data_IF_102487451179
#
_entry.id   IF_102487451179
#
_cell.length_a   1.000
_cell.length_b   1.000
_cell.length_c   1.000
_cell.angle_alpha   90.00
_cell.angle_beta   90.00
_cell.angle_gamma   90.00
#
_symmetry.space_group_name_H-M   'P 1'
#
loop_
_entity.id
_entity.type
_entity.pdbx_description
1 polymer ?
#
# COMPACT_ATOMS: atom_id res chain seq x y z
N UNK A 1 6.83 -11.48 16.75
CA UNK A 1 6.06 -10.83 14.95
C UNK A 1 4.47 -10.66 15.89
N UNK A 2 4.61 -9.12 15.23
CA UNK A 2 3.36 -8.33 15.75
C UNK A 2 2.14 -9.48 14.90
N UNK A 3 1.08 -9.64 15.98
CA UNK A 3 -0.45 -10.38 15.42
C UNK A 3 -1.47 -9.49 15.72
N UNK A 4 -2.80 -9.86 14.77
CA UNK A 4 -3.79 -8.64 14.74
C UNK A 4 -4.17 -8.58 16.48
N UNK A 5 -4.17 -9.52 16.44
CA UNK A 5 -4.60 -9.04 18.40
C UNK A 5 -3.90 -8.30 19.23
N UNK A 6 -2.23 -8.59 18.74
CA UNK A 6 -1.44 -7.86 19.95
C UNK A 6 -1.58 -5.98 19.26
N UNK A 7 -1.76 -6.22 17.97
CA UNK A 7 -2.10 -4.75 17.81
C UNK A 7 -3.22 -4.14 18.35
N UNK A 8 -4.72 -4.98 18.31
CA UNK A 8 -5.87 -4.52 18.74
C UNK A 8 -5.64 -4.29 20.25
N UNK A 9 -4.80 -4.89 20.71
CA UNK A 9 -3.93 -4.84 22.44
C UNK A 9 -3.70 -3.42 22.99
N UNK A 10 -2.63 -3.35 21.72
CA UNK A 10 -1.51 -1.80 21.67
C UNK A 10 -2.21 -1.03 21.47
N UNK A 11 -3.58 -0.90 20.60
CA UNK A 11 -4.32 0.19 20.22
C UNK A 11 -5.15 1.03 21.77
N UNK A 12 -5.90 -0.54 22.38
CA UNK A 12 -6.33 -0.24 23.14
C UNK A 12 -6.03 -0.09 24.58
N UNK A 13 -4.73 -0.22 24.58
CA UNK A 13 -3.63 0.30 25.72
C UNK A 13 -3.44 1.90 25.43
N UNK A 14 -3.07 1.71 23.80
CA UNK A 14 -2.79 3.85 23.84
C UNK A 14 -3.85 4.81 24.49
N UNK A 15 -4.97 3.88 24.57
CA UNK A 15 -6.59 4.76 25.14
C UNK A 15 -6.39 4.57 26.75
N UNK A 16 -5.88 3.78 27.25
CA UNK A 16 -5.87 3.57 28.67
C UNK A 16 -6.86 2.58 29.24
N UNK A 17 -7.12 2.23 27.99
CA UNK A 17 -7.96 0.50 28.76
C UNK A 17 -7.45 -0.42 29.02
N UNK A 18 -7.58 -0.81 30.35
CA UNK A 18 -6.81 -2.70 30.24
C UNK A 18 -7.29 -3.70 29.92
N UNK A 19 -8.84 -3.69 29.30
CA UNK A 19 -9.05 -4.55 28.71
C UNK A 19 -8.13 -5.32 27.63
N UNK A 20 -8.00 -6.61 27.14
CA UNK A 20 -7.20 -7.82 26.84
C UNK A 20 -8.04 -8.34 25.66
N UNK A 21 -8.17 -8.26 24.39
CA UNK A 21 -8.81 -9.13 23.79
C UNK A 21 -8.06 -10.37 22.63
N UNK A 22 -8.57 -11.69 23.02
CA UNK A 22 -7.95 -12.69 22.56
C UNK A 22 -7.84 -13.50 21.50
N UNK A 23 -9.27 -13.09 20.71
CA UNK A 23 -9.42 -13.38 19.44
C UNK A 23 -10.35 -12.06 19.61
N UNK A 24 -10.25 -11.66 17.64
CA UNK A 24 -11.40 -10.56 16.83
C UNK A 24 -11.53 -11.36 15.67
N UNK A 25 -10.69 -12.81 15.33
CA UNK A 25 -11.60 -13.73 14.21
C UNK A 25 -12.11 -15.12 14.71
N UNK A 26 -13.28 -15.51 14.63
CA UNK A 26 -13.76 -14.88 15.44
C UNK A 26 -14.17 -13.97 16.62
N UNK A 27 -14.94 -12.57 16.77
CA UNK A 27 -14.79 -11.88 18.44
C UNK A 27 -14.93 -12.66 19.11
N UNK A 28 -14.60 -12.99 20.14
CA UNK A 28 -14.75 -13.54 21.55
C UNK A 28 -15.88 -13.19 22.09
N UNK A 29 -16.12 -12.22 21.66
CA UNK A 29 -17.73 -11.57 22.10
C UNK A 29 -17.97 -10.40 23.22
N UNK A 30 -16.63 -9.86 23.90
CA UNK A 30 -16.26 -8.56 23.94
C UNK A 30 -16.72 -7.43 23.41
N UNK A 31 -16.83 -6.33 24.11
CA UNK A 31 -17.22 -5.14 23.12
C UNK A 31 -16.69 -4.37 22.54
N UNK A 32 -14.58 -4.70 22.89
CA UNK A 32 -13.43 -4.15 22.62
C UNK A 32 -13.27 -5.11 21.61
N UNK A 33 -13.35 -6.68 21.25
CA UNK A 33 -13.35 -7.80 20.37
C UNK A 33 -14.32 -6.94 19.15
N UNK A 34 -15.52 -6.70 19.67
CA UNK A 34 -15.71 -6.52 18.15
C UNK A 34 -16.02 -5.18 17.70
N UNK A 35 -15.34 -4.25 18.10
CA UNK A 35 -15.04 -3.15 17.55
C UNK A 35 -13.42 -3.20 16.76
N UNK A 36 -12.94 -3.78 17.51
CA UNK A 36 -11.64 -4.36 16.89
C UNK A 36 -11.50 -4.86 15.85
N UNK A 37 -12.40 -6.24 15.68
CA UNK A 37 -12.75 -7.07 14.44
C UNK A 37 -13.41 -5.47 13.44
N UNK A 38 -14.24 -5.05 13.78
CA UNK A 38 -14.20 -4.06 12.54
C UNK A 38 -13.47 -2.60 12.10
N UNK A 39 -13.07 -2.30 12.24
CA UNK A 39 -12.29 -1.21 12.75
C UNK A 39 -10.73 -1.67 12.38
N UNK A 40 -10.00 -3.05 12.73
CA UNK A 40 -8.68 -3.22 12.26
C UNK A 40 -8.33 -3.55 10.53
N UNK A 41 -9.22 -4.58 9.99
CA UNK A 41 -9.06 -4.13 8.31
C UNK A 41 -9.27 -2.76 7.79
N UNK A 42 -10.47 -2.06 8.38
CA UNK A 42 -10.10 -0.30 7.79
C UNK A 42 -8.68 0.52 7.88
N UNK A 43 -8.34 0.41 9.16
CA UNK A 43 -6.86 0.53 9.83
C UNK A 43 -5.90 0.36 8.89
N UNK A 44 -5.92 -0.83 8.89
CA UNK A 44 -4.64 -1.49 8.04
C UNK A 44 -4.76 -1.41 6.48
N UNK A 45 -5.96 -1.43 5.87
CA UNK A 45 -6.18 -0.95 4.29
C UNK A 45 -5.74 0.14 4.05
N UNK A 46 -6.32 1.06 4.84
CA UNK A 46 -6.36 2.76 4.76
C UNK A 46 -4.78 2.99 5.09
N UNK A 47 -3.80 2.85 5.85
CA UNK A 47 -2.42 2.92 6.08
C UNK A 47 -1.84 2.38 5.12
N UNK A 48 -2.10 0.99 4.50
CA UNK A 48 -1.26 0.67 3.47
C UNK A 48 -1.52 1.45 1.97
N UNK A 49 -3.01 2.08 1.48
CA UNK A 49 -2.70 2.87 0.64
C UNK A 49 -1.91 4.71 1.32
N UNK A 50 -1.51 4.29 2.01
CA UNK A 50 -0.68 5.99 2.13
C UNK A 50 0.34 6.06 1.85
N UNK A 51 1.53 4.82 1.38
CA UNK A 51 2.78 4.94 0.80
C UNK A 51 2.92 3.49 0.28
N UNK A 52 3.93 3.62 -0.53
CA UNK A 52 4.41 2.14 -1.51
C UNK A 52 5.42 1.50 -0.40
N UNK A 53 4.69 0.87 0.41
CA UNK A 53 5.69 0.11 1.13
C UNK A 53 6.30 -0.79 0.36
N UNK A 54 7.83 -1.17 0.92
CA UNK A 54 8.30 -2.40 0.12
C UNK A 54 7.99 -3.44 0.22
N UNK A 55 7.73 -3.83 1.50
CA UNK A 55 7.01 -5.24 1.97
C UNK A 55 5.92 -5.44 1.72
N UNK A 56 4.80 -4.78 0.94
CA UNK A 56 3.79 -4.56 0.01
C UNK A 56 3.91 -4.69 -1.49
N UNK A 57 5.08 -3.90 -1.73
CA UNK A 57 5.52 -4.00 -3.21
C UNK A 57 5.50 -5.48 -3.97
N UNK A 58 5.00 -5.26 -5.32
CA UNK A 58 5.21 -6.64 -6.08
C UNK A 58 5.33 -6.39 -7.71
N UNK A 59 5.51 -7.54 -8.10
CA UNK A 59 5.84 -7.45 -9.68
C UNK A 59 5.15 -8.84 -10.05
N UNK A 60 4.26 -8.47 -11.25
CA UNK A 60 3.60 -9.60 -11.91
C UNK A 60 4.02 -9.54 -13.78
N UNK A 61 3.98 -10.49 -14.38
CA UNK A 61 3.78 -10.14 -15.96
C UNK A 61 1.92 -10.26 -15.79
N UNK A 62 1.75 -9.68 -16.64
CA UNK A 62 0.18 -9.05 -16.45
C UNK A 62 -0.52 -10.21 -18.10
N UNK A 63 -1.95 -10.52 -17.43
CA UNK A 63 -2.62 -11.76 -18.11
C UNK A 63 -3.51 -10.28 -19.45
N UNK A 64 -3.03 -10.88 -20.61
CA UNK A 64 -4.13 -10.17 -21.67
C UNK A 64 -5.85 -10.19 -21.24
N UNK A 65 -6.12 -9.66 -21.62
CA UNK A 65 -7.75 -9.39 -22.14
C UNK A 65 -7.95 -9.09 -23.13
N UNK A 66 -9.63 -9.31 -23.84
CA UNK A 66 -10.11 -9.00 -24.93
C UNK A 66 -10.55 -7.57 -24.86
N UNK A 67 -10.01 -6.53 -25.45
CA UNK A 67 -10.00 -4.92 -25.20
C UNK A 67 -11.16 -4.62 -25.90
N UNK A 68 -12.04 -4.06 -25.08
CA UNK A 68 -13.28 -3.56 -25.77
C UNK A 68 -13.30 -2.10 -26.55
N UNK A 69 -12.10 -0.95 -26.02
CA UNK A 69 -11.63 0.00 -26.80
C UNK A 69 -10.55 0.44 -27.58
N UNK A 70 -10.85 0.99 -28.92
CA UNK A 70 -9.53 0.81 -29.76
C UNK A 70 -8.28 2.21 -29.39
N UNK A 71 -8.78 2.73 -28.30
CA UNK A 71 -8.35 3.95 -27.69
C UNK A 71 -6.42 3.48 -26.74
N UNK A 72 -6.34 2.07 -26.53
CA UNK A 72 -5.38 1.81 -26.26
C UNK A 72 -4.85 0.48 -27.52
N UNK A 73 -4.06 0.03 -26.89
CA UNK A 73 -3.29 -1.57 -27.79
C UNK A 73 -3.45 -2.55 -26.97
N UNK A 74 -3.31 -2.27 -25.93
CA UNK A 74 -3.73 -3.59 -24.95
C UNK A 74 -4.53 -3.17 -23.27
N UNK A 75 -5.04 -4.72 -23.08
CA UNK A 75 -5.68 -4.61 -22.31
C UNK A 75 -5.09 -5.82 -21.37
N UNK A 76 -5.11 -5.91 -20.09
CA UNK A 76 -4.63 -6.73 -19.10
C UNK A 76 -5.78 -6.86 -17.58
N UNK A 77 -6.01 -8.18 -17.36
CA UNK A 77 -6.67 -8.00 -15.96
C UNK A 77 -5.58 -7.94 -14.97
N UNK A 78 -6.25 -7.06 -13.92
CA UNK A 78 -5.86 -6.60 -12.76
C UNK A 78 -5.63 -7.90 -11.49
N UNK A 79 -4.07 -8.25 -11.00
CA UNK A 79 -4.25 -8.73 -9.71
C UNK A 79 -5.55 -8.83 -8.77
N UNK A 80 -5.79 -9.43 -8.45
CA UNK A 80 -7.01 -9.67 -7.51
C UNK A 80 -6.64 -9.46 -5.94
N UNK A 81 -5.53 -9.19 -5.22
CA UNK A 81 -5.15 -8.09 -4.51
C UNK A 81 -4.45 -6.95 -4.71
N UNK A 82 -4.23 -5.79 -5.95
CA UNK A 82 -4.04 -4.76 -5.92
C UNK A 82 -4.65 -3.99 -5.17
N UNK A 83 -4.27 -3.07 -4.79
CA UNK A 83 -4.48 -2.05 -4.09
C UNK A 83 -4.23 -0.67 -4.69
N UNK A 84 -2.78 -0.55 -4.99
CA UNK A 84 -2.85 0.35 -6.13
C UNK A 84 -1.62 0.31 -6.93
N UNK A 85 -1.78 0.77 -8.29
CA UNK A 85 -0.71 0.30 -9.36
C UNK A 85 0.70 1.18 -8.85
N UNK A 86 1.59 1.09 -9.10
CA UNK A 86 2.89 1.89 -8.78
C UNK A 86 3.24 1.73 -10.50
N UNK A 87 3.56 1.10 -11.15
CA UNK A 87 4.26 1.16 -12.25
C UNK A 87 3.99 0.11 -13.63
N UNK A 88 3.28 0.37 -14.89
CA UNK A 88 3.73 -0.23 -16.33
C UNK A 88 5.21 -0.33 -16.48
N UNK A 89 5.22 -1.73 -16.75
CA UNK A 89 6.76 -1.85 -17.06
C UNK A 89 7.13 -2.77 -18.64
N UNK A 90 8.19 -2.28 -19.00
CA UNK A 90 8.25 -3.14 -20.35
C UNK A 90 8.71 -4.57 -19.74
N UNK A 91 8.50 -5.76 -20.55
CA UNK A 91 9.37 -7.15 -20.05
C UNK A 91 10.59 -7.08 -19.76
N UNK A 92 11.25 -6.09 -20.38
CA UNK A 92 12.95 -6.10 -20.68
C UNK A 92 13.47 -5.51 -19.14
N UNK A 93 12.72 -4.59 -18.18
CA UNK A 93 12.87 -3.68 -17.39
C UNK A 93 13.31 -4.32 -16.47
N UNK A 94 14.64 -4.84 -15.86
CA UNK A 94 15.20 -5.36 -14.42
C UNK A 94 14.77 -4.34 -13.50
N UNK A 95 15.00 -3.30 -13.65
CA UNK A 95 14.91 -2.43 -12.69
C UNK A 95 14.59 -0.95 -12.73
N UNK A 96 13.46 -0.71 -12.08
CA UNK A 96 11.88 0.72 -12.42
C UNK A 96 12.66 1.93 -11.09
N UNK A 97 13.82 1.83 -10.68
CA UNK A 97 14.27 2.56 -9.00
C UNK A 97 14.53 3.36 -9.68
N UNK A 98 15.64 3.14 -11.37
CA UNK A 98 16.42 4.63 -11.14
C UNK A 98 15.71 5.13 -12.65
N UNK A 99 14.89 5.84 -11.94
CA UNK A 99 14.71 7.01 -13.30
C UNK A 99 15.67 8.03 -13.32
N UNK A 100 17.10 7.92 -14.47
CA UNK A 100 17.91 8.50 -14.57
C UNK A 100 17.72 9.03 -16.00
N UNK A 101 16.61 10.19 -16.51
CA UNK A 101 17.10 10.67 -17.89
C UNK A 101 18.29 11.49 -18.00
N UNK A 102 19.15 10.40 -17.98
CA UNK A 102 20.35 11.25 -19.03
C UNK A 102 19.83 12.22 -19.69
N UNK A 103 20.24 13.40 -19.32
CA UNK A 103 19.87 14.52 -20.69
C UNK A 103 21.12 14.14 -21.47
N UNK A 104 21.03 13.61 -22.59
CA UNK A 104 21.66 13.48 -23.55
C UNK A 104 21.89 14.71 -24.59
N UNK A 105 21.31 15.32 -23.99
CA UNK A 105 21.20 17.33 -24.78
C UNK A 105 22.06 18.27 -23.69
N UNK A 106 22.80 17.98 -23.10
CA UNK A 106 23.21 18.91 -22.60
C UNK A 106 24.33 19.56 -22.46
N UNK A 107 25.07 18.33 -23.35
CA UNK A 107 26.71 18.86 -23.92
C UNK A 107 26.58 18.65 -25.37
N UNK A 108 25.75 18.48 -26.51
CA UNK A 108 26.14 18.35 -27.60
C UNK A 108 27.32 17.26 -28.23
N UNK A 109 27.80 16.74 -27.72
CA UNK A 109 28.84 15.57 -27.91
C UNK A 109 28.22 14.00 -28.42
N UNK A 110 28.33 13.70 -29.28
CA UNK A 110 27.30 12.51 -29.85
C UNK A 110 28.30 11.55 -29.68
N UNK A 111 28.50 10.99 -28.02
CA UNK A 111 29.29 9.88 -27.66
C UNK A 111 28.27 8.87 -27.49
N UNK A 112 26.71 9.19 -27.52
CA UNK A 112 25.73 7.89 -27.05
C UNK A 112 25.99 6.65 -28.09
N UNK A 113 26.96 6.50 -28.19
CA UNK A 113 27.25 4.56 -28.75
C UNK A 113 27.71 4.11 -27.98
N UNK A 114 27.52 3.98 -26.62
CA UNK A 114 27.93 3.38 -25.72
C UNK A 114 26.80 2.27 -25.60
N UNK A 115 26.75 1.06 -25.26
CA UNK A 115 25.54 0.31 -25.38
C UNK A 115 25.60 0.76 -23.65
N UNK A 116 25.16 1.33 -22.86
CA UNK A 116 24.04 1.24 -21.52
C UNK A 116 23.20 0.77 -22.01
N UNK A 117 22.63 -0.14 -23.03
CA UNK A 117 21.03 -0.53 -23.13
C UNK A 117 21.58 -1.64 -22.29
N UNK A 118 21.12 -1.47 -20.96
CA UNK A 118 21.09 -2.18 -19.87
C UNK A 118 20.72 -1.99 -18.41
N UNK A 119 21.33 -0.75 -18.23
CA UNK A 119 20.99 -0.21 -17.28
C UNK A 119 20.13 0.94 -17.26
N UNK A 120 18.47 0.72 -17.35
CA UNK A 120 17.71 0.94 -16.58
C UNK A 120 17.24 2.62 -17.33
N UNK A 121 17.23 3.06 -18.37
CA UNK A 121 16.30 4.05 -19.21
C UNK A 121 15.02 3.59 -19.05
N UNK A 122 14.21 4.08 -17.79
CA UNK A 122 13.23 3.57 -17.50
C UNK A 122 11.97 4.57 -18.17
N UNK A 123 11.28 4.58 -19.07
CA UNK A 123 10.29 5.64 -19.62
C UNK A 123 9.43 4.72 -18.81
N UNK A 124 8.50 5.62 -18.02
CA UNK A 124 7.45 5.13 -17.46
C UNK A 124 6.05 5.20 -18.54
N UNK A 125 5.39 3.65 -19.02
CA UNK A 125 4.30 3.84 -19.65
C UNK A 125 3.07 3.89 -19.28
N UNK A 126 2.68 5.16 -19.86
CA UNK A 126 0.99 5.30 -19.97
C UNK A 126 0.13 4.29 -19.55
N UNK A 127 -0.40 4.39 -18.64
CA UNK A 127 -1.85 3.82 -18.40
C UNK A 127 -3.03 3.78 -17.52
N UNK A 128 -4.11 3.51 -17.73
CA UNK A 128 -5.36 3.82 -17.17
C UNK A 128 -5.95 2.37 -16.71
N UNK A 129 -6.61 2.54 -15.46
CA UNK A 129 -7.61 1.74 -14.92
C UNK A 129 -9.07 1.72 -14.66
N UNK A 130 -9.53 0.36 -15.52
CA UNK A 130 -10.95 0.67 -15.34
C UNK A 130 -11.55 -0.38 -14.66
N UNK A 131 -12.66 -0.08 -14.27
CA UNK A 131 -13.18 -1.94 -14.14
C UNK A 131 -14.58 -2.16 -15.06
N UNK A 132 -14.58 -3.32 -15.47
CA UNK A 132 -15.25 -3.89 -16.52
C UNK A 132 -17.14 -3.51 -16.15
N UNK A 133 -17.47 -3.99 -17.02
CA UNK A 133 -19.12 -4.84 -16.50
C UNK A 133 -19.08 -5.73 -15.70
N UNK A 134 -18.41 -6.54 -15.22
CA UNK A 134 -18.51 -7.79 -14.41
C UNK A 134 -17.53 -7.29 -13.01
N UNK A 135 -17.63 -6.15 -12.64
CA UNK A 135 -16.56 -5.31 -11.80
C UNK A 135 -14.89 -6.27 -11.85
N UNK A 136 -14.11 -6.34 -12.71
CA UNK A 136 -12.68 -6.56 -12.78
C UNK A 136 -12.41 -5.58 -12.97
N UNK A 137 -11.13 -5.65 -12.47
CA UNK A 137 -10.25 -4.09 -12.92
C UNK A 137 -9.81 -4.33 -13.71
N UNK A 138 -9.61 -3.29 -14.99
CA UNK A 138 -8.76 -4.09 -15.94
C UNK A 138 -7.45 -2.69 -16.49
N UNK A 139 -6.40 -2.87 -16.72
CA UNK A 139 -5.58 -1.83 -16.77
C UNK A 139 -4.74 -2.15 -18.52
N UNK A 140 -5.24 -0.92 -18.93
CA UNK A 140 -5.38 -0.06 -20.70
C UNK A 140 -3.76 0.39 -20.63
N UNK A 141 -3.07 -0.39 -21.92
CA UNK A 141 -1.73 0.56 -21.81
C UNK A 141 -1.60 0.29 -23.58
N UNK A 142 -0.16 0.72 -23.91
CA UNK A 142 0.40 0.74 -25.22
C UNK A 142 1.58 -0.35 -25.10
N UNK A 143 1.59 -1.13 -23.64
CA UNK A 143 3.13 -1.72 -23.76
C UNK A 143 2.75 -3.11 -23.58
N UNK A 144 3.14 -3.61 -24.62
CA UNK A 144 2.97 -5.64 -25.13
C UNK A 144 3.77 -6.11 -24.34
N UNK A 145 3.31 -7.25 -23.27
CA UNK A 145 4.02 -7.92 -22.07
C UNK A 145 3.91 -7.28 -20.98
N UNK A 146 3.37 -6.45 -20.92
CA UNK A 146 3.69 -5.81 -19.60
C UNK A 146 3.82 -6.03 -18.48
N UNK A 147 4.92 -5.65 -17.72
CA UNK A 147 4.82 -6.46 -16.36
C UNK A 147 4.40 -5.03 -15.21
N UNK A 148 3.55 -5.20 -14.25
CA UNK A 148 2.69 -4.30 -13.39
C UNK A 148 3.79 -4.66 -12.24
N UNK A 149 4.02 -3.20 -11.75
CA UNK A 149 4.52 -3.03 -9.71
C UNK A 149 3.78 -2.68 -9.64
N UNK A 150 3.30 -3.26 -8.52
CA UNK A 150 1.64 -2.50 -7.50
C UNK A 150 1.88 -2.57 -5.97
N UNK A 151 1.25 -2.02 -5.23
CA UNK A 151 1.16 -2.17 -3.88
C UNK A 151 0.28 -4.01 -3.74
N UNK A 152 0.32 -4.56 -3.01
CA UNK A 152 -0.36 -5.51 -2.28
C UNK A 152 -0.97 -5.09 -1.40
N UNK A 153 -2.12 -5.83 -1.62
CA UNK A 153 -3.21 -6.63 0.14
C UNK A 153 -2.81 -7.23 0.94
N UNK A 154 -2.04 -6.58 1.59
CA UNK A 154 -1.29 -7.81 3.26
C UNK A 154 -1.84 -7.53 3.94
N UNK A 155 -2.83 -8.80 4.18
CA UNK A 155 -3.41 -9.67 5.69
C UNK A 155 -2.42 -9.60 6.61
N UNK A 156 -1.31 -10.27 6.20
CA UNK A 156 -0.61 -11.55 7.50
C UNK A 156 0.23 -10.54 8.11
N UNK A 157 0.31 -9.49 9.39
CA UNK A 157 0.59 -8.89 10.70
C UNK A 157 2.19 -8.88 10.80
N UNK A 158 2.90 -10.50 9.83
CA UNK A 158 3.96 -10.78 10.12
C UNK A 158 5.34 -10.19 9.66
N UNK A 159 4.29 -9.50 8.49
CA UNK A 159 4.77 -9.32 7.15
C UNK A 159 5.44 -7.67 7.35
N UNK A 160 4.86 -6.82 8.59
CA UNK A 160 5.10 -5.89 8.52
C UNK A 160 6.15 -5.26 9.50
N UNK A 161 6.41 -4.16 8.30
CA UNK A 161 7.69 -3.42 9.37
C UNK A 161 7.75 -3.11 10.84
N UNK A 162 7.75 -3.10 11.83
CA UNK A 162 7.71 -2.54 13.55
C UNK A 162 7.13 -0.95 13.69
N UNK A 163 7.86 -0.47 12.73
CA UNK A 163 7.06 1.26 12.70
C UNK A 163 5.75 1.53 11.98
N UNK A 164 5.99 0.60 10.83
CA UNK A 164 4.34 0.40 10.16
C UNK A 164 3.47 -0.19 11.35
N UNK A 165 3.86 -1.16 12.30
CA UNK A 165 2.97 -1.88 13.37
C UNK A 165 3.08 -0.36 14.41
N UNK A 166 3.65 0.09 14.76
CA UNK A 166 3.06 1.49 15.42
C UNK A 166 2.33 2.43 14.63
N UNK A 167 2.48 3.00 13.67
CA UNK A 167 1.75 3.73 13.36
C UNK A 167 0.14 2.79 13.36
N UNK A 168 0.28 1.93 12.49
CA UNK A 168 -1.20 1.04 12.73
C UNK A 168 -1.72 0.87 13.77
N UNK A 169 -1.36 0.85 15.27
CA UNK A 169 -2.02 0.40 16.73
C UNK A 169 -2.21 2.34 16.34
N UNK A 170 -1.47 3.22 16.32
CA UNK A 170 -2.24 4.71 16.86
C UNK A 170 -3.45 5.35 16.23
N UNK A 171 -3.16 4.63 14.42
CA UNK A 171 -4.37 4.68 13.74
C UNK A 171 -5.44 4.11 13.99
N UNK A 172 -5.79 2.92 14.60
CA UNK A 172 -6.65 2.01 14.60
C UNK A 172 -7.12 2.41 16.55
N UNK A 173 -5.87 3.33 17.12
CA UNK A 173 -7.19 3.62 18.20
C UNK A 173 -7.51 5.28 17.97
N UNK A 174 -7.12 5.72 17.20
CA UNK A 174 -8.21 6.70 17.13
C UNK A 174 -9.59 6.54 16.22
N UNK A 175 -9.81 5.36 16.01
CA UNK A 175 -10.56 4.96 15.87
C UNK A 175 -11.79 4.22 16.52
N UNK A 176 -10.49 3.79 17.31
CA UNK A 176 -11.69 3.44 18.60
C UNK A 176 -11.79 4.23 20.07
N UNK A 177 -11.20 5.35 19.85
CA UNK A 177 -11.44 5.88 20.95
C UNK A 177 -12.90 6.80 21.57
N UNK A 178 -13.41 6.89 20.04
CA UNK A 178 -14.99 7.16 20.06
C UNK A 178 -15.71 6.46 20.60
N UNK A 179 -15.78 4.64 20.39
CA UNK A 179 -16.44 3.53 21.07
C UNK A 179 -16.58 3.74 22.51
N UNK A 180 -14.40 3.33 22.72
CA UNK A 180 -14.38 3.01 24.08
C UNK A 180 -14.18 4.22 25.03
N UNK A 181 -14.08 5.63 24.87
CA UNK A 181 -13.69 6.37 26.04
C UNK A 181 -15.32 7.15 25.84
N UNK A 182 -16.04 7.48 24.68
CA UNK A 182 -17.11 8.08 24.52
C UNK A 182 -17.31 9.64 24.86
N UNK A 183 -18.20 10.60 24.05
CA UNK A 183 -17.85 11.86 24.83
C UNK A 183 -17.00 12.59 24.72
N UNK A 184 -17.01 13.78 24.82
CA UNK A 184 -16.23 14.42 24.23
C UNK A 184 -14.15 14.37 24.64
N UNK A 185 -14.34 14.08 25.33
CA UNK A 185 -12.78 13.17 25.55
C UNK A 185 -12.29 11.94 24.84
N UNK A 186 -13.57 11.44 24.11
CA UNK A 186 -13.04 10.55 23.14
C UNK A 186 -13.18 10.97 21.54
N UNK A 187 -13.20 12.08 21.09
CA UNK A 187 -12.74 12.83 20.17
C UNK A 187 -11.91 13.90 20.66
N UNK A 188 -11.17 14.51 21.40
CA UNK A 188 -9.98 14.95 21.87
C UNK A 188 -8.74 13.49 21.80
N UNK A 189 -9.24 12.37 22.40
CA UNK A 189 -8.15 11.50 22.56
C UNK A 189 -8.51 10.86 21.03
N UNK A 190 -8.98 10.74 19.72
CA UNK A 190 -9.32 10.65 18.27
C UNK A 190 -8.45 11.49 18.17
N UNK A 191 -8.08 12.78 18.36
CA UNK A 191 -6.85 13.42 17.71
C UNK A 191 -5.68 13.46 17.96
N UNK A 192 -5.90 13.10 19.75
CA UNK A 192 -4.35 13.01 19.91
C UNK A 192 -3.75 11.69 19.26
N UNK A 193 -4.48 10.16 19.30
CA UNK A 193 -4.04 9.55 18.20
C UNK A 193 -3.73 9.33 16.80
N UNK A 194 -4.76 10.33 15.79
CA UNK A 194 -4.04 10.99 15.11
C UNK A 194 -2.73 11.42 14.86
N UNK A 195 -2.64 12.34 15.61
CA UNK A 195 -1.23 13.25 15.60
C UNK A 195 -0.21 12.08 15.83
N UNK A 196 -0.36 11.33 16.76
CA UNK A 196 0.93 10.32 16.56
C UNK A 196 0.89 9.25 15.77
N UNK A 197 -0.36 8.75 15.51
CA UNK A 197 -0.24 7.82 14.03
C UNK A 197 0.38 8.41 12.95
N UNK A 198 0.21 9.98 13.10
CA UNK A 198 1.23 10.85 11.39
C UNK A 198 2.98 10.65 12.02
N UNK A 199 2.98 11.19 13.31
CA UNK A 199 4.01 10.87 13.79
C UNK A 199 5.27 9.41 13.24
N UNK A 200 4.05 8.31 13.83
CA UNK A 200 5.20 6.99 13.64
C UNK A 200 5.11 6.69 11.54
N UNK A 201 3.94 7.49 11.02
CA UNK A 201 3.90 7.25 9.94
C UNK A 201 4.82 7.66 9.25
N UNK A 202 5.02 8.80 9.75
CA UNK A 202 6.47 9.79 8.45
C UNK A 202 7.74 8.92 9.12
N UNK A 203 7.76 8.35 10.52
CA UNK A 203 9.52 7.97 10.27
C UNK A 203 9.14 6.33 9.57
N UNK A 204 8.46 5.65 9.34
CA UNK A 204 7.74 3.93 8.58
C UNK A 204 8.74 4.78 7.22
N UNK A 205 7.80 5.60 6.55
CA UNK A 205 8.15 6.50 5.23
C UNK A 205 9.59 6.24 5.36
N UNK A 206 10.04 6.82 6.35
CA UNK A 206 11.91 7.47 6.21
C UNK A 206 12.45 5.84 5.92
N UNK A 207 12.24 5.04 7.45
CA UNK A 207 12.64 3.63 7.42
C UNK A 207 12.75 3.34 6.11
N UNK A 208 11.73 2.93 4.88
CA UNK A 208 11.36 2.31 4.02
C UNK A 208 12.02 2.80 2.82
N UNK A 209 11.70 3.98 3.08
CA UNK A 209 12.85 4.72 1.62
C UNK A 209 14.52 4.60 1.86
N UNK A 210 15.08 4.29 3.14
CA UNK A 210 16.38 3.69 3.16
C UNK A 210 16.44 2.48 3.05
N UNK A 211 15.65 1.09 2.79
CA UNK A 211 15.93 0.02 2.85
C UNK A 211 15.67 -0.23 0.76
#
# INVERSE_FOLDING_TARGET
MASEVEICNLALAHLGDDATVASIDPPEGSAQSEHCARFYPIARDSLLQMHSWNFASRRVALAGVTMPYTMWRYAYACPGDMMVAVSVLPPEVENDYTIRPYPADRYGWGWINTPFVGAGVYVPQEYQIETDTNGNKIIYTNQEGALLRYQALVTDPTKFDPLFVMALSWHLASMLAGPVIKGDQGAAEAKRCTQMMMAYLQQARMSDANQ
#
